data_IF_519823981736
#
_entry.id   IF_519823981736
#
_cell.length_a   1.000
_cell.length_b   1.000
_cell.length_c   1.000
_cell.angle_alpha   90.00
_cell.angle_beta   90.00
_cell.angle_gamma   90.00
#
_symmetry.space_group_name_H-M   'P 1'
#
loop_
_entity.id
_entity.type
_entity.pdbx_description
1 polymer ?
#
# COMPACT_ATOMS: atom_id res chain seq x y z
N UNK A 1 -3.17 33.81 29.39
CA UNK A 1 -3.85 34.24 27.66
C UNK A 1 -2.46 32.92 27.17
N UNK A 2 -2.91 32.21 26.84
CA UNK A 2 -2.04 31.05 25.77
C UNK A 2 -1.89 31.72 24.63
N UNK A 3 -0.44 32.36 24.29
CA UNK A 3 -0.01 32.34 23.11
C UNK A 3 -0.03 31.17 22.15
N UNK A 4 -1.22 31.65 21.13
CA UNK A 4 -1.36 30.68 20.00
C UNK A 4 -0.29 30.92 18.92
N UNK A 5 1.17 30.34 19.19
CA UNK A 5 2.30 30.11 18.76
C UNK A 5 1.78 29.84 17.12
N UNK A 6 2.15 30.11 16.12
CA UNK A 6 1.87 29.89 14.82
C UNK A 6 2.18 28.42 14.50
N UNK A 7 1.52 27.41 13.94
CA UNK A 7 2.87 26.20 13.60
C UNK A 7 3.82 26.69 12.74
N UNK A 8 5.27 26.29 12.75
CA UNK A 8 6.03 26.07 11.62
C UNK A 8 5.83 25.56 10.26
N UNK A 9 5.96 26.10 9.22
CA UNK A 9 5.49 25.71 7.98
C UNK A 9 6.10 24.47 7.24
N UNK A 10 5.37 23.60 6.86
CA UNK A 10 5.00 22.14 6.37
C UNK A 10 6.03 22.09 5.95
N UNK A 11 6.91 21.14 6.58
CA UNK A 11 8.97 20.35 5.59
C UNK A 11 8.81 20.48 4.43
N UNK A 12 9.46 20.49 3.55
CA UNK A 12 9.69 20.33 2.12
C UNK A 12 8.82 18.57 1.97
N UNK A 13 9.49 18.02 2.73
CA UNK A 13 9.11 16.69 2.84
C UNK A 13 7.41 16.45 3.03
N UNK A 14 7.31 17.19 3.72
CA UNK A 14 5.56 17.15 4.21
C UNK A 14 4.35 17.71 3.09
N UNK A 15 5.19 18.68 2.32
CA UNK A 15 4.50 19.11 1.07
C UNK A 15 4.68 18.16 0.05
N UNK A 16 5.44 17.37 -0.39
CA UNK A 16 6.13 16.36 -1.41
C UNK A 16 5.03 15.06 -0.83
N UNK A 17 4.73 14.62 -0.30
CA UNK A 17 4.04 13.54 0.46
C UNK A 17 2.69 14.35 0.46
N UNK A 18 2.19 15.14 1.33
CA UNK A 18 0.90 15.65 1.10
C UNK A 18 0.22 15.84 -0.47
N UNK A 19 0.87 16.64 -1.99
CA UNK A 19 0.96 16.69 -2.84
C UNK A 19 0.98 15.35 -3.64
N UNK A 20 1.55 14.32 -3.63
CA UNK A 20 1.21 12.99 -4.11
C UNK A 20 0.46 12.23 -3.57
N UNK A 21 -0.21 12.32 -2.21
CA UNK A 21 -1.78 12.33 -1.49
C UNK A 21 -2.73 12.62 -2.33
N UNK A 22 -2.54 13.92 -2.78
CA UNK A 22 -3.88 14.99 -3.54
C UNK A 22 -3.67 14.32 -4.89
N UNK A 23 -3.12 14.10 -5.84
CA UNK A 23 -2.62 13.05 -6.50
C UNK A 23 -2.97 12.09 -6.76
N UNK A 24 -2.90 11.29 -5.85
CA UNK A 24 -3.62 9.52 -5.25
C UNK A 24 -5.31 9.75 -5.43
N UNK A 25 -5.25 11.01 -4.18
CA UNK A 25 -6.96 11.15 -4.15
C UNK A 25 -7.64 11.53 -5.87
N UNK A 26 -6.87 12.40 -6.25
CA UNK A 26 -8.00 12.59 -7.56
C UNK A 26 -7.73 11.78 -9.04
N UNK A 27 -7.23 10.60 -8.64
CA UNK A 27 -6.96 9.67 -9.53
C UNK A 27 -8.31 8.68 -8.89
N UNK A 28 -7.85 8.47 -7.77
CA UNK A 28 -9.29 7.79 -6.86
C UNK A 28 -10.56 8.20 -7.42
N UNK A 29 -10.84 9.22 -7.33
CA UNK A 29 -12.09 9.65 -7.53
C UNK A 29 -12.65 9.72 -8.93
N UNK A 30 -11.79 10.06 -10.36
CA UNK A 30 -11.94 9.35 -11.43
C UNK A 30 -12.05 8.06 -11.77
N UNK A 31 -11.55 7.58 -10.73
CA UNK A 31 -11.97 5.98 -11.76
C UNK A 31 -12.91 5.62 -10.91
N UNK A 32 -13.57 6.34 -9.61
CA UNK A 32 -14.77 5.84 -9.08
C UNK A 32 -15.69 6.33 -10.21
N UNK A 33 -15.98 7.76 -10.73
CA UNK A 33 -16.60 8.07 -11.45
C UNK A 33 -16.45 7.49 -12.43
N UNK A 34 -15.94 7.34 -13.68
CA UNK A 34 -15.21 6.27 -14.75
C UNK A 34 -16.75 4.63 -14.35
N UNK A 35 -15.77 3.84 -13.16
CA UNK A 35 -16.53 2.68 -12.92
C UNK A 35 -18.17 2.90 -12.28
N UNK A 36 -18.64 3.56 -12.12
CA UNK A 36 -19.83 3.69 -12.32
C UNK A 36 -20.55 4.15 -13.49
N UNK A 37 -19.72 4.86 -14.29
CA UNK A 37 -20.34 4.66 -15.99
C UNK A 37 -20.59 3.60 -16.83
N UNK A 38 -19.37 3.03 -16.12
CA UNK A 38 -19.27 1.09 -17.28
C UNK A 38 -19.98 0.38 -16.67
N UNK A 39 -20.30 0.93 -15.22
CA UNK A 39 -22.07 -0.41 -14.66
C UNK A 39 -23.09 0.55 -15.43
N UNK A 40 -23.23 1.23 -15.64
CA UNK A 40 -24.50 1.79 -16.83
C UNK A 40 -24.10 1.34 -18.25
N UNK A 41 -23.07 2.29 -19.23
CA UNK A 41 -22.81 1.59 -20.08
C UNK A 41 -21.29 0.83 -20.38
N UNK A 42 -21.49 -0.13 -21.07
CA UNK A 42 -20.16 -0.88 -20.87
C UNK A 42 -19.67 -0.76 -22.70
N UNK A 43 -19.09 0.48 -23.19
CA UNK A 43 -18.03 0.78 -23.91
C UNK A 43 -17.09 0.17 -23.74
N UNK A 44 -16.36 -0.48 -24.97
CA UNK A 44 -15.13 -0.97 -25.12
C UNK A 44 -14.09 0.05 -24.90
N UNK A 45 -14.25 1.81 -25.65
CA UNK A 45 -13.65 2.22 -25.28
C UNK A 45 -13.60 2.60 -23.87
N UNK A 46 -14.40 2.99 -22.59
CA UNK A 46 -14.48 3.32 -21.23
C UNK A 46 -13.89 2.51 -20.57
N UNK A 47 -13.67 1.09 -21.01
CA UNK A 47 -12.99 -0.15 -20.41
C UNK A 47 -11.59 -0.30 -20.13
N UNK A 48 -10.60 0.57 -22.24
CA UNK A 48 -9.50 0.51 -21.84
C UNK A 48 -8.86 2.25 -21.46
N UNK A 49 -9.97 2.73 -20.81
CA UNK A 49 -10.10 4.28 -20.33
C UNK A 49 -9.90 3.85 -18.78
N UNK A 50 -10.60 3.08 -18.40
CA UNK A 50 -10.85 2.47 -16.99
C UNK A 50 -9.55 1.49 -16.20
N UNK A 51 -9.01 0.68 -17.53
CA UNK A 51 -7.44 -0.30 -16.80
C UNK A 51 -6.48 1.01 -16.63
N UNK A 52 -6.49 1.79 -17.43
CA UNK A 52 -5.33 2.87 -17.55
C UNK A 52 -5.52 3.62 -16.60
N UNK A 53 -6.60 4.21 -16.33
CA UNK A 53 -6.69 5.12 -15.02
C UNK A 53 -6.55 4.30 -13.48
N UNK A 54 -6.76 2.74 -13.94
CA UNK A 54 -6.42 1.84 -12.83
C UNK A 54 -5.18 1.76 -12.55
N UNK A 55 -4.18 1.22 -13.66
CA UNK A 55 -2.67 1.70 -13.90
C UNK A 55 -1.86 2.78 -13.50
N UNK A 56 -2.52 3.72 -13.49
CA UNK A 56 -1.90 5.40 -13.14
C UNK A 56 -2.42 5.04 -11.81
N UNK A 57 -3.74 4.63 -11.52
CA UNK A 57 -3.90 5.02 -9.69
C UNK A 57 -2.92 4.38 -8.68
N UNK A 58 -2.78 2.98 -9.33
CA UNK A 58 -1.77 1.76 -8.67
C UNK A 58 -0.55 2.50 -8.60
N UNK A 59 0.22 3.34 -9.79
CA UNK A 59 1.47 4.13 -9.71
C UNK A 59 1.17 5.90 -8.81
N UNK A 60 0.56 6.01 -8.89
CA UNK A 60 -0.02 6.97 -8.07
C UNK A 60 0.19 6.33 -6.05
N UNK A 61 -0.31 5.26 -6.07
CA UNK A 61 -0.54 5.06 -5.04
C UNK A 61 1.29 4.71 -4.77
N UNK A 62 1.83 3.68 -5.34
CA UNK A 62 3.17 3.10 -5.12
C UNK A 62 4.30 4.76 -4.60
N UNK A 63 4.09 5.76 -5.80
CA UNK A 63 4.70 7.12 -5.58
C UNK A 63 4.40 7.96 -3.99
N UNK A 64 3.20 7.60 -3.65
CA UNK A 64 2.68 8.11 -2.21
C UNK A 64 3.60 7.28 -1.35
N UNK A 65 3.41 6.31 -1.32
CA UNK A 65 3.55 4.76 -0.11
C UNK A 65 5.25 4.92 -0.23
N UNK A 66 5.81 4.75 -1.05
CA UNK A 66 7.44 5.04 -1.61
C UNK A 66 7.88 6.07 -0.51
N UNK A 67 6.56 7.75 -0.94
CA UNK A 67 7.45 8.84 -0.06
C UNK A 67 7.15 9.12 1.71
N UNK A 68 6.10 8.44 1.88
CA UNK A 68 5.71 7.90 3.21
C UNK A 68 7.00 7.52 4.03
N UNK A 69 7.28 6.30 3.41
CA UNK A 69 8.38 4.90 3.97
C UNK A 69 9.83 5.67 3.84
N UNK A 70 9.95 7.02 2.46
CA UNK A 70 11.61 7.92 2.51
C UNK A 70 11.57 8.80 3.66
N UNK A 71 10.68 9.30 3.36
CA UNK A 71 10.29 10.63 4.12
C UNK A 71 9.04 10.95 5.50
N UNK A 72 8.21 10.41 5.06
CA UNK A 72 7.48 10.50 6.70
C UNK A 72 8.41 9.50 7.95
N UNK A 73 7.02 10.10 9.42
CA UNK A 73 7.59 9.73 10.75
C UNK A 73 6.48 8.37 11.34
N UNK A 74 7.26 7.96 12.09
CA UNK A 74 6.34 6.73 12.40
C UNK A 74 5.77 7.18 13.32
N UNK A 75 6.11 8.90 14.33
CA UNK A 75 4.96 9.16 14.70
C UNK A 75 3.46 9.55 14.04
N UNK A 76 3.47 9.91 12.75
CA UNK A 76 2.40 10.36 12.30
C UNK A 76 1.35 8.73 11.89
N UNK A 77 0.31 8.78 12.06
CA UNK A 77 -0.51 7.73 11.85
C UNK A 77 -0.60 7.34 10.86
N UNK A 78 -0.58 8.15 9.92
CA UNK A 78 -0.57 7.38 8.20
C UNK A 78 0.97 6.94 7.54
N UNK A 79 1.73 6.60 8.42
CA UNK A 79 3.09 5.88 8.66
C UNK A 79 2.75 4.08 8.24
N UNK A 80 2.73 3.88 9.47
CA UNK A 80 2.36 2.32 10.43
C UNK A 80 1.51 1.53 8.83
N UNK A 81 0.37 1.92 8.41
CA UNK A 81 -0.73 1.30 7.83
C UNK A 81 0.15 1.26 5.98
N UNK A 82 1.30 2.10 5.77
CA UNK A 82 2.03 1.84 4.82
C UNK A 82 3.27 1.13 4.71
N UNK A 83 3.31 1.78 5.77
CA UNK A 83 4.59 0.12 6.52
C UNK A 83 3.95 -1.20 6.13
N UNK A 84 3.21 -2.00 7.08
CA UNK A 84 2.78 -2.79 7.01
C UNK A 84 2.57 -3.77 5.26
N UNK A 85 1.85 -2.74 4.74
CA UNK A 85 1.67 -2.90 3.73
C UNK A 85 2.80 -3.32 2.71
N UNK A 86 4.03 -2.36 2.86
CA UNK A 86 4.52 -3.11 1.95
C UNK A 86 5.57 -3.96 2.46
N UNK A 87 5.75 -4.60 4.06
CA UNK A 87 6.11 -5.60 4.07
C UNK A 87 5.10 -7.07 4.11
N UNK A 88 3.56 -6.89 4.46
CA UNK A 88 2.83 -7.78 3.86
C UNK A 88 3.64 -8.19 1.98
N UNK A 89 3.17 -7.04 1.25
CA UNK A 89 4.01 -7.18 -0.40
C UNK A 89 5.28 -7.79 -0.83
N UNK A 90 6.32 -7.51 0.19
CA UNK A 90 7.86 -8.32 0.28
C UNK A 90 7.51 -9.47 0.42
N UNK A 91 6.54 -10.04 1.91
CA UNK A 91 6.16 -11.35 2.08
C UNK A 91 5.70 -12.06 0.80
N UNK A 92 4.97 -11.41 -0.12
CA UNK A 92 3.80 -11.82 -0.79
C UNK A 92 4.61 -12.25 -2.03
N UNK A 93 5.94 -11.38 -2.36
CA UNK A 93 7.02 -11.73 -3.38
C UNK A 93 7.83 -12.73 -2.69
N UNK A 94 8.44 -13.00 -1.55
CA UNK A 94 9.52 -14.06 -0.63
C UNK A 94 8.69 -15.14 -1.09
N UNK A 95 6.92 -15.18 -0.57
CA UNK A 95 6.47 -16.79 -0.51
C UNK A 95 6.76 -17.11 -1.93
N UNK A 96 6.32 -16.30 -3.47
CA UNK A 96 6.53 -16.83 -4.52
C UNK A 96 7.84 -16.96 -5.03
N UNK A 97 8.68 -16.67 -4.73
CA UNK A 97 10.24 -17.19 -4.96
C UNK A 97 10.35 -18.41 -3.67
N UNK A 98 10.25 -18.77 -2.85
CA UNK A 98 10.48 -20.08 -1.63
C UNK A 98 9.90 -21.03 -2.20
N UNK A 99 8.48 -20.77 -3.02
CA UNK A 99 7.85 -22.15 -3.32
C UNK A 99 7.80 -22.68 -4.58
N UNK A 100 9.02 -21.57 -5.60
CA UNK A 100 9.55 -22.24 -6.73
C UNK A 100 11.00 -22.72 -6.77
N UNK A 101 11.62 -22.14 -5.41
CA UNK A 101 12.67 -23.20 -4.61
C UNK A 101 12.90 -24.40 -4.36
N UNK A 102 11.42 -24.39 -3.63
CA UNK A 102 11.35 -26.24 -3.40
C UNK A 102 11.06 -27.06 -4.10
N UNK A 103 10.83 -26.90 -5.50
CA UNK A 103 10.89 -27.87 -6.34
C UNK A 103 12.18 -28.97 -6.56
N UNK A 104 13.35 -28.07 -6.27
CA UNK A 104 14.78 -28.47 -6.52
C UNK A 104 15.13 -29.05 -5.59
N UNK A 105 14.62 -28.85 -4.34
CA UNK A 105 15.27 -28.86 -2.96
C UNK A 105 15.69 -30.35 -2.42
N UNK A 106 16.76 -31.00 -1.22
CA UNK A 106 16.54 -31.88 -1.14
C UNK A 106 15.60 -32.22 -0.12
N UNK A 107 14.84 -33.62 0.45
CA UNK A 107 13.64 -33.67 1.29
C UNK A 107 13.50 -33.10 2.98
N UNK A 108 14.61 -32.70 3.09
CA UNK A 108 15.43 -32.08 4.83
C UNK A 108 15.31 -30.37 5.06
N UNK A 109 15.74 -29.75 3.58
CA UNK A 109 15.36 -28.95 3.65
C UNK A 109 14.05 -27.66 2.82
N UNK A 110 13.67 -28.56 2.55
CA UNK A 110 12.15 -28.55 2.36
C UNK A 110 11.44 -28.44 3.11
N UNK A 111 11.82 -29.07 4.66
CA UNK A 111 10.87 -29.15 5.85
C UNK A 111 11.29 -28.01 6.43
N UNK A 112 12.16 -27.45 6.18
CA UNK A 112 13.32 -26.04 7.09
C UNK A 112 12.54 -24.71 6.39
N UNK A 113 12.31 -25.09 5.33
CA UNK A 113 11.75 -23.85 4.30
C UNK A 113 10.21 -24.15 4.42
N UNK A 114 9.40 -25.26 4.71
CA UNK A 114 8.20 -25.06 4.89
C UNK A 114 7.93 -23.91 6.39
N UNK A 115 8.38 -23.98 7.10
CA UNK A 115 8.85 -23.75 8.73
C UNK A 115 9.21 -22.41 8.48
N UNK A 116 9.80 -21.99 7.84
CA UNK A 116 10.06 -20.55 7.43
C UNK A 116 9.15 -19.64 6.94
N UNK A 117 8.00 -20.44 6.08
CA UNK A 117 7.26 -19.85 4.94
C UNK A 117 5.85 -19.99 6.57
N UNK A 118 5.95 -20.71 7.13
CA UNK A 118 4.82 -20.76 8.22
C UNK A 118 4.88 -19.61 9.01
N UNK A 119 5.92 -19.82 9.44
CA UNK A 119 6.33 -18.04 10.40
C UNK A 119 6.35 -16.69 9.46
N UNK A 120 6.76 -17.13 8.30
CA UNK A 120 6.04 -15.48 7.46
C UNK A 120 4.97 -15.54 7.38
N UNK A 121 4.15 -16.43 7.51
CA UNK A 121 2.53 -16.59 7.04
C UNK A 121 1.87 -16.01 8.13
N UNK A 122 2.25 -16.46 9.52
CA UNK A 122 1.66 -15.67 10.73
C UNK A 122 2.28 -13.93 10.63
N UNK A 123 3.76 -13.59 10.32
CA UNK A 123 3.81 -12.19 10.26
C UNK A 123 3.24 -11.40 9.87
N UNK A 124 2.69 -12.13 7.94
CA UNK A 124 1.49 -11.62 7.19
C UNK A 124 0.14 -11.17 7.73
N UNK A 125 -0.57 -12.04 8.57
CA UNK A 125 -1.88 -11.78 9.12
C UNK A 125 -1.78 -11.31 10.39
N UNK A 126 -0.67 -11.13 10.95
CA UNK A 126 -0.16 -9.97 12.08
C UNK A 126 -0.29 -8.72 11.17
N UNK A 127 0.41 -8.31 10.26
CA UNK A 127 0.53 -6.87 9.59
C UNK A 127 -0.92 -6.30 9.00
N UNK A 128 -1.17 -7.51 8.56
CA UNK A 128 -3.16 -7.35 8.10
C UNK A 128 -4.02 -7.23 9.05
N UNK A 129 -3.27 -7.26 10.28
CA UNK A 129 -4.23 -7.25 10.97
C UNK A 129 -3.99 -5.52 12.14
N UNK A 130 -3.00 -5.19 12.10
CA UNK A 130 -2.53 -3.92 11.82
C UNK A 130 -2.94 -2.92 11.36
N UNK A 131 -2.87 -3.35 9.86
CA UNK A 131 -3.65 -2.47 9.04
C UNK A 131 -5.25 -2.32 9.63
N UNK A 132 -5.51 -3.03 9.46
CA UNK A 132 -7.17 -3.20 9.56
C UNK A 132 -7.51 -2.23 11.33
N UNK A 133 -6.52 -2.73 12.20
CA UNK A 133 -6.62 -1.93 13.46
C UNK A 133 -6.38 -0.65 13.42
N UNK A 134 -5.55 -0.15 12.55
CA UNK A 134 -4.93 1.54 12.50
C UNK A 134 -6.03 2.02 11.08
N UNK A 135 -7.04 1.20 10.32
CA UNK A 135 -8.12 2.42 9.81
C UNK A 135 -9.33 2.39 10.69
N UNK A 136 -9.93 1.30 11.33
CA UNK A 136 -10.63 1.49 12.30
C UNK A 136 -10.18 2.67 13.39
N UNK A 137 -9.43 2.89 14.02
CA UNK A 137 -8.85 3.70 14.99
C UNK A 137 -8.68 5.22 14.33
N UNK A 138 -9.36 5.53 12.79
CA UNK A 138 -9.41 7.18 12.45
C UNK A 138 -10.60 7.15 11.89
N UNK A 139 -11.78 6.01 11.74
CA UNK A 139 -12.78 6.53 11.64
C UNK A 139 -13.90 6.11 12.39
#
# INVERSE_FOLDING_TARGET
MSEITPSPPPSIAESLISSRLLVLQSKRMMLASLERRLQKEALGSLMRRADRLREETANAQEQYSSSILRWGSPERAGYWPVAYARLVETADRLFTKMRRAVVDMPPAERFQLAAEVEMLEVLVEGWREAIRASVIAVA
#
